data_IF_687460638286
#
_entry.id   IF_687460638286
#
_cell.length_a   1.000
_cell.length_b   1.000
_cell.length_c   1.000
_cell.angle_alpha   90.00
_cell.angle_beta   90.00
_cell.angle_gamma   90.00
#
_symmetry.space_group_name_H-M   'P 1'
#
loop_
_entity.id
_entity.type
_entity.pdbx_description
1 polymer ?
#
# COMPACT_ATOMS: atom_id res chain seq x y z
N UNK A 1 5.44 18.54 -18.88
CA UNK A 1 6.10 17.23 -19.20
C UNK A 1 6.11 16.52 -20.21
N UNK A 2 6.74 15.61 -20.97
CA UNK A 2 6.84 14.90 -22.36
C UNK A 2 6.20 13.81 -22.06
N UNK A 3 5.62 12.76 -22.62
CA UNK A 3 4.94 11.15 -22.75
C UNK A 3 5.37 11.22 -24.29
N UNK A 4 6.83 10.98 -24.41
CA UNK A 4 7.17 10.37 -25.67
C UNK A 4 7.13 8.94 -26.32
N UNK A 5 6.89 7.57 -25.33
CA UNK A 5 6.02 6.99 -25.78
C UNK A 5 4.97 6.51 -26.14
N UNK A 6 4.61 5.73 -26.55
CA UNK A 6 3.01 5.41 -27.33
C UNK A 6 2.24 5.24 -26.51
N UNK A 7 0.62 5.52 -26.27
CA UNK A 7 -0.26 4.81 -25.88
C UNK A 7 -1.01 3.14 -26.28
N UNK A 8 -1.15 3.00 -24.89
CA UNK A 8 -1.93 1.66 -24.58
C UNK A 8 -3.20 1.92 -24.82
N UNK A 9 -4.40 1.42 -25.31
CA UNK A 9 -5.72 1.47 -25.12
C UNK A 9 -6.16 -0.43 -24.25
N UNK A 10 -6.33 -0.44 -23.15
CA UNK A 10 -7.00 -1.08 -22.90
C UNK A 10 -8.53 -1.21 -23.29
N UNK A 11 -8.79 -1.94 -24.46
CA UNK A 11 -10.15 -2.12 -25.31
C UNK A 11 -10.77 -3.55 -24.93
N UNK A 12 -12.11 -3.24 -25.14
CA UNK A 12 -12.97 -4.87 -24.74
C UNK A 12 -12.25 -5.44 -26.28
N UNK A 13 -12.11 -5.01 -27.31
CA UNK A 13 -11.53 -5.94 -28.23
C UNK A 13 -10.72 -6.74 -28.47
N UNK A 14 -9.95 -7.73 -27.96
CA UNK A 14 -8.60 -8.30 -27.96
C UNK A 14 -7.48 -7.95 -28.99
N UNK A 15 -8.52 -8.50 -30.40
CA UNK A 15 -7.72 -7.56 -31.62
C UNK A 15 -7.54 -6.15 -31.81
N UNK A 16 -7.74 -5.44 -31.49
CA UNK A 16 -7.38 -3.99 -30.86
C UNK A 16 -6.30 -4.11 -30.38
N UNK A 17 -5.85 -4.40 -29.26
CA UNK A 17 -5.16 -4.51 -28.50
C UNK A 17 -3.27 -5.36 -28.77
N UNK A 18 -3.77 -6.24 -29.49
CA UNK A 18 -2.81 -6.83 -30.66
C UNK A 18 -2.27 -6.14 -31.75
N UNK A 19 -3.09 -5.53 -32.28
CA UNK A 19 -2.52 -4.00 -33.37
C UNK A 19 -1.73 -3.65 -32.93
N UNK A 20 -2.31 -3.06 -31.51
CA UNK A 20 -1.56 -2.02 -30.51
C UNK A 20 -0.18 -2.35 -30.47
N UNK A 21 -0.05 -4.01 -29.53
CA UNK A 21 1.40 -4.02 -29.24
C UNK A 21 1.97 -4.35 -30.29
N UNK A 22 1.50 -4.84 -31.96
CA UNK A 22 2.23 -5.02 -33.23
C UNK A 22 2.75 -3.56 -33.60
N UNK A 23 2.71 -2.16 -33.07
CA UNK A 23 3.17 -1.00 -33.20
C UNK A 23 1.86 -0.23 -34.18
N UNK A 24 0.59 -0.60 -34.44
CA UNK A 24 0.01 -0.11 -35.40
C UNK A 24 -0.81 1.30 -34.36
N UNK A 25 -0.52 2.20 -34.38
CA UNK A 25 -1.11 3.61 -33.89
C UNK A 25 -2.70 3.30 -33.92
N UNK A 26 -3.33 3.81 -32.60
CA UNK A 26 -5.22 3.91 -32.85
C UNK A 26 -5.25 5.21 -31.87
N UNK A 27 -6.44 5.30 -32.45
CA UNK A 27 -7.41 6.70 -31.67
C UNK A 27 -7.78 6.48 -30.97
N UNK A 28 -8.57 7.00 -30.10
CA UNK A 28 -9.47 7.15 -29.13
C UNK A 28 -10.58 6.04 -29.59
N UNK A 29 -11.10 6.61 -31.15
CA UNK A 29 -12.88 6.77 -30.88
C UNK A 29 -12.65 5.29 -31.91
N UNK A 30 -11.42 4.78 -32.31
CA UNK A 30 -11.04 2.97 -32.80
C UNK A 30 -11.08 2.25 -31.57
N UNK A 31 -10.42 2.66 -30.55
CA UNK A 31 -10.06 2.24 -29.44
C UNK A 31 -11.65 1.46 -28.63
N UNK A 32 -12.47 2.44 -28.85
CA UNK A 32 -13.64 2.68 -28.02
C UNK A 32 -14.59 1.04 -28.57
N UNK A 33 -15.61 0.38 -27.54
CA UNK A 33 -15.26 0.65 -26.16
C UNK A 33 -14.32 -0.14 -25.04
N UNK A 34 -13.66 1.10 -24.33
CA UNK A 34 -12.71 0.35 -23.36
C UNK A 34 -12.92 -0.17 -22.29
N UNK A 35 -12.27 -0.88 -21.97
CA UNK A 35 -12.48 -2.06 -20.84
C UNK A 35 -12.38 -1.35 -19.01
N UNK A 36 -13.46 -1.71 -18.73
CA UNK A 36 -13.89 -1.49 -17.16
C UNK A 36 -13.54 -2.52 -16.10
N UNK A 37 -13.71 -2.22 -14.97
CA UNK A 37 -12.99 -3.21 -13.77
C UNK A 37 -12.05 -3.78 -14.21
N UNK A 38 -10.88 -2.89 -14.72
CA UNK A 38 -9.33 -3.65 -14.46
C UNK A 38 -8.99 -4.04 -12.92
N UNK A 39 -8.49 -5.79 -12.87
CA UNK A 39 -8.53 -5.05 -11.08
C UNK A 39 -6.57 -5.40 -11.66
N UNK A 40 -5.88 -5.40 -9.72
CA UNK A 40 -5.03 -5.89 -9.56
C UNK A 40 -4.52 -7.40 -9.57
N UNK A 41 -5.26 -8.08 -9.93
CA UNK A 41 -4.37 -9.17 -10.55
C UNK A 41 -4.53 -9.30 -11.94
N UNK A 42 -5.18 -8.70 -12.68
CA UNK A 42 -5.15 -8.18 -14.34
C UNK A 42 -4.04 -7.82 -14.46
N UNK A 43 -3.48 -6.53 -13.91
CA UNK A 43 -2.36 -5.85 -13.75
C UNK A 43 -1.24 -6.91 -13.36
N UNK A 44 -1.24 -7.23 -12.60
CA UNK A 44 0.08 -8.27 -11.87
C UNK A 44 -0.46 -9.39 -11.80
N UNK A 45 -0.91 -10.73 -12.16
CA UNK A 45 -0.83 -12.04 -11.75
C UNK A 45 -0.29 -12.56 -10.14
N UNK A 46 -0.99 -13.47 -9.31
CA UNK A 46 -0.67 -13.41 -8.24
C UNK A 46 0.89 -14.23 -8.29
N UNK A 47 0.75 -15.00 -9.10
CA UNK A 47 2.03 -15.78 -9.85
C UNK A 47 3.39 -14.93 -10.00
N UNK A 48 3.45 -13.95 -10.56
CA UNK A 48 4.23 -12.75 -10.57
C UNK A 48 4.80 -11.97 -9.62
N UNK A 49 3.70 -11.93 -7.92
CA UNK A 49 4.45 -11.30 -7.10
C UNK A 49 5.63 -11.85 -6.39
N UNK A 50 5.94 -12.58 -6.75
CA UNK A 50 7.31 -13.23 -6.45
C UNK A 50 8.35 -12.57 -7.15
N UNK A 51 8.27 -11.44 -8.03
CA UNK A 51 9.27 -10.60 -8.58
C UNK A 51 9.67 -9.17 -8.11
N UNK A 52 10.37 -8.36 -7.23
CA UNK A 52 10.41 -7.11 -6.50
C UNK A 52 11.43 -6.15 -7.44
N UNK A 53 12.27 -6.75 -8.29
CA UNK A 53 13.41 -6.26 -9.28
C UNK A 53 13.09 -5.75 -10.62
N UNK A 54 13.27 -5.54 -11.60
CA UNK A 54 13.35 -4.62 -12.67
C UNK A 54 12.73 -6.13 -13.58
N UNK A 55 12.48 -7.30 -13.78
CA UNK A 55 11.13 -8.19 -13.84
C UNK A 55 10.40 -8.45 -13.67
N UNK A 56 9.77 -7.48 -12.78
CA UNK A 56 8.33 -6.82 -12.22
C UNK A 56 7.78 -6.65 -13.73
N UNK A 57 8.82 -5.38 -14.88
CA UNK A 57 8.00 -5.13 -15.69
C UNK A 57 7.70 -5.91 -16.59
N UNK A 58 7.90 -7.18 -16.56
CA UNK A 58 7.66 -8.36 -17.74
C UNK A 58 6.11 -8.74 -17.27
N UNK A 59 5.74 -8.61 -16.66
CA UNK A 59 4.73 -9.38 -16.08
C UNK A 59 3.51 -8.13 -16.03
N UNK A 60 3.40 -6.68 -16.30
CA UNK A 60 2.50 -5.48 -16.21
C UNK A 60 1.71 -6.07 -17.47
N UNK A 61 0.07 -6.50 -17.11
CA UNK A 61 -0.69 -6.57 -18.14
C UNK A 61 -0.75 -7.77 -18.02
N UNK A 62 -0.01 -9.03 -17.60
CA UNK A 62 -0.14 -10.50 -17.64
C UNK A 62 -1.65 -11.09 -17.80
N UNK A 63 -2.27 -10.63 -17.10
CA UNK A 63 -3.67 -11.42 -16.55
C UNK A 63 -4.65 -10.58 -17.27
N UNK A 64 -4.51 -9.53 -17.83
CA UNK A 64 -5.62 -8.85 -18.52
C UNK A 64 -6.12 -9.55 -19.55
N UNK A 65 -7.24 -10.29 -19.09
CA UNK A 65 -8.44 -10.71 -19.78
C UNK A 65 -9.78 -9.35 -20.34
N UNK A 66 -9.91 -10.03 -21.65
CA UNK A 66 -11.36 -9.55 -22.34
C UNK A 66 -11.97 -10.44 -23.19
N UNK A 67 -12.92 -10.39 -23.32
CA UNK A 67 -13.54 -11.49 -24.38
C UNK A 67 -13.50 -12.95 -24.42
N UNK A 68 -12.46 -13.45 -23.22
CA UNK A 68 -11.92 -14.60 -22.84
C UNK A 68 -10.76 -15.15 -23.61
N UNK A 69 -10.24 -14.07 -24.15
CA UNK A 69 -8.69 -13.66 -24.86
C UNK A 69 -7.51 -13.17 -23.67
N UNK A 70 -6.59 -13.23 -23.72
CA UNK A 70 -5.38 -12.57 -22.92
C UNK A 70 -4.56 -12.21 -23.84
N UNK A 71 -4.93 -10.94 -24.35
CA UNK A 71 -4.16 -10.38 -26.11
C UNK A 71 -2.05 -9.58 -25.22
N UNK A 72 -2.47 -9.64 -24.00
CA UNK A 72 -0.94 -9.01 -23.58
C UNK A 72 -0.33 -10.13 -22.38
N UNK A 73 0.36 -10.80 -23.57
CA UNK A 73 1.90 -11.87 -22.96
C UNK A 73 2.78 -11.11 -22.04
N UNK A 74 3.57 -11.87 -21.33
CA UNK A 74 4.95 -11.79 -20.98
C UNK A 74 5.95 -10.74 -21.51
N UNK A 75 6.36 -9.68 -21.34
CA UNK A 75 7.42 -8.49 -21.83
C UNK A 75 6.97 -7.68 -22.95
N UNK A 76 5.62 -7.98 -23.32
CA UNK A 76 4.62 -7.35 -24.40
C UNK A 76 4.40 -5.19 -24.05
N UNK A 77 4.24 -5.86 -22.88
CA UNK A 77 4.10 -3.84 -22.66
C UNK A 77 5.87 -3.33 -22.58
N UNK A 78 6.85 -4.16 -21.67
CA UNK A 78 8.01 -3.62 -20.99
C UNK A 78 8.80 -3.69 -22.49
N UNK A 79 8.72 -4.54 -23.81
CA UNK A 79 9.09 -3.43 -25.14
C UNK A 79 8.31 -3.08 -25.98
N UNK A 80 6.77 -2.70 -25.66
CA UNK A 80 6.13 -1.90 -26.64
C UNK A 80 6.58 -0.22 -26.27
N UNK A 81 7.36 0.09 -25.33
CA UNK A 81 7.51 1.41 -25.99
C UNK A 81 6.49 2.14 -25.63
N UNK A 82 5.28 1.85 -24.23
CA UNK A 82 4.19 2.50 -24.03
C UNK A 82 4.42 3.55 -22.54
N UNK A 83 4.14 4.64 -22.66
CA UNK A 83 4.20 5.95 -21.64
C UNK A 83 3.22 6.02 -21.54
N UNK A 84 2.09 6.01 -21.97
CA UNK A 84 0.70 6.12 -21.28
C UNK A 84 0.06 5.03 -21.47
N UNK A 85 -1.08 4.53 -20.38
CA UNK A 85 -2.13 3.57 -20.60
C UNK A 85 -3.57 4.41 -20.65
N UNK A 86 -4.62 3.72 -21.34
CA UNK A 86 -6.21 4.48 -21.58
C UNK A 86 -6.89 3.07 -20.97
N UNK A 87 -8.06 3.41 -19.94
CA UNK A 87 -8.86 2.09 -19.86
C UNK A 87 -10.04 3.01 -19.28
N UNK A 88 -10.95 2.20 -18.97
CA UNK A 88 -12.51 2.58 -18.42
C UNK A 88 -12.75 3.04 -16.76
N UNK A 89 -13.98 2.58 -16.60
CA UNK A 89 -14.44 2.75 -15.03
C UNK A 89 -13.27 1.78 -14.19
N UNK A 90 -13.22 1.79 -12.80
CA UNK A 90 -12.94 1.40 -11.98
C UNK A 90 -11.50 0.87 -12.36
N UNK A 91 -10.41 1.39 -12.59
CA UNK A 91 -9.15 1.11 -12.58
C UNK A 91 -8.20 0.92 -11.22
N UNK A 92 -8.02 0.06 -11.08
CA UNK A 92 -7.22 -0.80 -10.48
C UNK A 92 -8.03 -1.80 -8.73
N UNK A 93 -8.90 -2.34 -9.05
CA UNK A 93 -9.86 -2.73 -8.11
C UNK A 93 -9.33 -3.98 -7.70
N UNK A 94 -9.14 -4.56 -6.38
CA UNK A 94 -9.38 -5.66 -5.84
C UNK A 94 -8.04 -5.40 -4.35
N UNK A 95 -6.94 -6.23 -4.89
CA UNK A 95 -5.93 -6.06 -3.65
C UNK A 95 -5.28 -4.93 -3.69
N UNK A 96 -5.22 -4.26 -2.61
CA UNK A 96 -3.94 -3.15 -2.29
C UNK A 96 -2.50 -3.24 -2.79
N UNK A 97 -2.49 -4.24 -3.47
CA UNK A 97 -0.73 -5.09 -3.58
C UNK A 97 -0.40 -3.28 -4.77
N UNK A 98 0.88 -3.22 -4.34
CA UNK A 98 1.67 -1.52 -4.83
C UNK A 98 2.51 -2.58 -5.91
N UNK A 99 2.59 -3.76 -6.18
CA UNK A 99 3.31 -4.21 -7.45
C UNK A 99 2.38 -3.93 -8.55
N UNK A 100 1.25 -3.91 -8.71
CA UNK A 100 0.40 -3.52 -9.97
C UNK A 100 0.50 -2.13 -10.80
N UNK A 101 1.04 -1.16 -9.70
CA UNK A 101 1.64 0.61 -10.35
C UNK A 101 3.18 0.31 -10.60
N UNK A 102 3.56 -0.14 -9.56
CA UNK A 102 5.16 -0.82 -10.19
C UNK A 102 5.51 -1.28 -11.06
N UNK A 103 4.63 -2.55 -11.49
CA UNK A 103 4.80 -3.08 -12.49
C UNK A 103 4.73 -2.29 -13.70
N UNK A 104 3.87 -1.31 -13.95
CA UNK A 104 3.20 -0.41 -14.72
C UNK A 104 4.88 0.61 -14.79
N UNK A 105 5.37 1.44 -13.55
CA UNK A 105 6.05 2.09 -13.63
C UNK A 105 7.61 1.91 -13.95
N UNK A 106 7.99 0.37 -13.55
CA UNK A 106 9.14 -0.37 -14.28
C UNK A 106 8.89 -0.62 -15.84
N UNK A 107 7.69 -1.37 -16.44
CA UNK A 107 7.48 -1.41 -17.98
C UNK A 107 7.67 0.12 -18.74
N UNK A 108 7.70 1.31 -18.11
CA UNK A 108 7.70 2.46 -18.68
C UNK A 108 6.73 2.98 -18.34
N UNK A 109 5.70 3.17 -18.15
CA UNK A 109 4.25 3.89 -17.87
C UNK A 109 4.84 5.14 -17.27
N UNK A 110 3.83 6.30 -17.50
CA UNK A 110 4.41 7.60 -16.90
C UNK A 110 3.11 7.91 -16.43
N UNK A 111 2.01 7.45 -16.65
CA UNK A 111 0.30 8.15 -16.80
C UNK A 111 -0.51 6.97 -17.23
N UNK A 112 -1.39 7.12 -16.00
CA UNK A 112 -2.32 6.52 -16.70
C UNK A 112 -3.61 7.27 -16.49
N UNK A 113 -4.74 7.27 -18.18
CA UNK A 113 -5.92 7.40 -17.80
C UNK A 113 -6.98 7.00 -18.21
N UNK A 114 -7.59 7.15 -17.38
CA UNK A 114 -9.14 6.48 -16.58
C UNK A 114 -10.07 6.94 -16.66
N UNK A 115 -11.74 6.52 -16.78
CA UNK A 115 -12.68 7.21 -16.17
C UNK A 115 -13.02 6.94 -14.65
N UNK A 116 -12.18 6.10 -13.95
CA UNK A 116 -12.62 6.35 -12.51
C UNK A 116 -11.02 5.57 -12.28
N UNK A 117 -10.41 5.84 -10.55
CA UNK A 117 -9.90 4.78 -10.35
C UNK A 117 -10.25 4.56 -8.54
N UNK A 118 -9.55 3.11 -8.41
CA UNK A 118 -9.81 2.64 -7.03
C UNK A 118 -8.93 3.50 -6.34
N UNK A 119 -9.51 3.84 -5.18
CA UNK A 119 -8.80 4.75 -4.37
C UNK A 119 -7.17 4.10 -3.56
N UNK A 120 -6.89 3.12 -3.72
CA UNK A 120 -5.50 2.20 -3.05
C UNK A 120 -4.75 2.23 -4.14
N UNK A 121 -5.22 1.82 -5.28
CA UNK A 121 -4.68 1.64 -6.51
C UNK A 121 -3.76 3.18 -6.93
N UNK A 122 -4.67 4.19 -6.60
CA UNK A 122 -4.40 5.55 -7.26
C UNK A 122 -3.15 6.35 -6.22
N UNK A 123 -3.40 5.96 -4.68
CA UNK A 123 -2.47 6.10 -3.57
C UNK A 123 -1.04 5.18 -4.00
N UNK A 124 -1.30 4.23 -4.21
CA UNK A 124 0.15 3.67 -4.45
C UNK A 124 0.89 4.10 -5.98
N UNK A 125 0.60 4.60 -6.93
CA UNK A 125 0.69 5.08 -8.16
C UNK A 125 0.99 6.43 -7.54
N UNK A 126 0.08 7.21 -6.74
CA UNK A 126 1.16 8.84 -6.83
C UNK A 126 2.08 8.19 -5.51
N UNK A 127 2.23 7.55 -4.38
CA UNK A 127 3.28 7.22 -3.81
C UNK A 127 4.70 6.38 -4.81
N UNK A 128 4.16 6.22 -6.23
CA UNK A 128 5.27 5.78 -6.89
C UNK A 128 5.93 7.01 -8.11
N UNK A 129 4.79 8.07 -7.83
CA UNK A 129 5.18 8.76 -8.95
C UNK A 129 4.68 8.87 -10.24
N UNK A 130 3.67 7.87 -9.89
CA UNK A 130 2.52 7.49 -11.72
C UNK A 130 1.90 8.41 -11.68
N UNK A 131 1.84 8.97 -12.21
CA UNK A 131 0.76 9.78 -12.97
C UNK A 131 -0.61 8.80 -13.44
N UNK A 132 -1.95 9.55 -12.59
CA UNK A 132 -3.44 9.10 -12.53
C UNK A 132 -4.25 10.41 -13.13
N UNK A 133 -4.63 10.29 -14.28
CA UNK A 133 -5.68 11.44 -14.43
C UNK A 133 -7.30 11.00 -15.56
N UNK A 134 -8.02 11.02 -14.98
CA UNK A 134 -9.48 11.54 -15.32
C UNK A 134 -9.20 12.42 -16.76
N UNK A 135 -8.81 13.14 -16.93
CA UNK A 135 -9.33 14.30 -18.18
C UNK A 135 -8.24 13.33 -19.81
N UNK A 136 -9.52 13.22 -20.19
CA UNK A 136 -9.24 12.43 -21.19
C UNK A 136 -8.97 13.34 -22.50
N UNK A 137 -9.09 14.17 -22.14
CA UNK A 137 -8.60 16.39 -23.30
C UNK A 137 -7.50 15.91 -23.55
N UNK A 138 -6.30 15.31 -22.26
CA UNK A 138 -4.81 15.09 -22.52
C UNK A 138 -4.76 14.34 -23.50
N UNK A 139 -5.39 13.47 -23.74
CA UNK A 139 -4.70 12.46 -25.54
C UNK A 139 -4.48 13.37 -26.38
N UNK A 140 -5.27 14.28 -26.91
CA UNK A 140 -5.40 15.16 -27.85
C UNK A 140 -4.14 15.49 -27.93
N UNK A 141 -3.48 16.47 -26.46
CA UNK A 141 -2.51 17.04 -26.53
C UNK A 141 -1.03 16.08 -26.73
N UNK A 142 -1.38 14.83 -26.29
CA UNK A 142 -0.50 13.59 -25.66
C UNK A 142 0.35 13.36 -27.10
N UNK A 143 -0.96 13.36 -28.41
CA UNK A 143 -0.77 13.10 -29.63
C UNK A 143 -0.33 13.50 -30.64
N UNK A 144 -0.93 15.33 -30.23
CA UNK A 144 0.11 16.18 -30.95
C UNK A 144 1.49 16.26 -30.67
N UNK A 145 1.99 15.73 -29.29
CA UNK A 145 3.18 16.03 -28.87
C UNK A 145 4.02 17.35 -27.74
N UNK A 146 2.58 17.89 -27.25
CA UNK A 146 2.63 19.04 -26.61
C UNK A 146 3.52 18.35 -25.09
N UNK A 147 4.53 19.71 -24.73
CA UNK A 147 4.23 19.39 -23.30
C UNK A 147 3.08 20.03 -22.56
N UNK A 148 2.86 18.36 -21.53
CA UNK A 148 1.83 18.86 -20.65
C UNK A 148 2.33 19.57 -19.29
N UNK A 149 1.91 21.01 -19.00
CA UNK A 149 2.16 21.51 -17.68
C UNK A 149 1.60 20.17 -16.42
N UNK A 150 2.65 19.90 -15.58
CA UNK A 150 2.17 19.05 -14.11
C UNK A 150 0.96 19.81 -13.64
N UNK A 151 0.59 20.59 -13.43
CA UNK A 151 -0.57 21.16 -12.26
C UNK A 151 -1.75 20.66 -13.23
N UNK A 152 -1.85 20.34 -14.69
CA UNK A 152 -2.79 19.85 -15.22
C UNK A 152 -2.93 18.21 -15.45
N UNK A 153 -1.96 17.59 -14.47
CA UNK A 153 -1.93 16.43 -14.01
C UNK A 153 -2.49 16.33 -12.33
N UNK A 154 -2.18 17.01 -11.99
CA UNK A 154 -2.62 17.49 -10.56
C UNK A 154 -3.45 17.92 -10.06
N UNK A 155 -4.77 18.15 -11.57
CA UNK A 155 -5.97 18.50 -10.94
C UNK A 155 -6.88 17.70 -9.89
N UNK A 156 -7.54 17.74 -9.17
CA UNK A 156 -8.27 17.20 -8.11
C UNK A 156 -7.36 16.77 -6.93
N UNK A 157 -5.74 16.27 -6.79
CA UNK A 157 -4.74 16.26 -5.71
C UNK A 157 -4.63 17.33 -4.76
N UNK A 158 -5.02 16.42 -2.97
CA UNK A 158 -4.81 17.06 -2.07
C UNK A 158 -3.23 18.11 -1.92
N UNK A 159 -3.29 19.31 -1.47
CA UNK A 159 -1.61 19.96 -2.07
C UNK A 159 -0.24 18.75 -1.49
N UNK A 160 -0.73 17.92 -0.08
CA UNK A 160 0.45 17.07 0.06
C UNK A 160 0.66 15.72 -1.12
N UNK A 161 -0.40 15.10 -1.59
CA UNK A 161 -0.15 14.49 -2.71
C UNK A 161 0.41 15.46 -3.93
N UNK A 162 -0.08 16.59 -4.14
CA UNK A 162 0.64 17.05 -5.47
C UNK A 162 2.58 17.46 -5.00
N UNK A 163 2.36 17.92 -3.79
CA UNK A 163 3.87 18.14 -3.55
C UNK A 163 4.39 16.58 -3.88
N UNK A 164 4.08 15.12 -3.15
CA UNK A 164 4.69 14.29 -3.62
C UNK A 164 4.98 14.17 -5.01
N UNK A 165 3.86 13.96 -6.09
CA UNK A 165 3.88 13.58 -7.24
C UNK A 165 5.09 15.04 -7.94
N UNK A 166 5.17 15.85 -7.18
CA UNK A 166 6.07 17.35 -8.34
C UNK A 166 7.19 16.56 -7.63
N UNK A 167 7.71 15.93 -6.58
CA UNK A 167 8.79 15.53 -6.05
C UNK A 167 9.08 14.10 -7.07
N UNK A 168 8.47 13.65 -7.89
CA UNK A 168 8.63 12.32 -8.34
C UNK A 168 8.23 10.55 -7.54
N UNK A 169 7.45 11.14 -6.69
CA UNK A 169 6.85 9.94 -5.88
C UNK A 169 6.87 10.19 -4.20
N UNK A 170 6.89 9.51 -2.79
CA UNK A 170 7.11 9.87 -1.67
C UNK A 170 8.18 9.61 -1.30
N UNK A 171 9.01 8.85 -1.80
CA UNK A 171 10.70 8.70 -1.51
C UNK A 171 11.23 9.73 -1.75
N UNK A 172 11.10 9.90 -2.96
CA UNK A 172 11.39 11.30 -3.13
C UNK A 172 11.75 12.72 -2.51
N UNK A 173 10.07 12.65 -2.16
CA UNK A 173 9.69 13.81 -1.11
C UNK A 173 10.21 13.86 -0.02
N UNK A 174 10.53 12.48 0.47
CA UNK A 174 10.83 12.93 1.56
C UNK A 174 12.19 12.93 2.19
N UNK A 175 13.27 12.85 0.77
CA UNK A 175 14.30 13.28 0.59
C UNK A 175 14.57 14.87 0.55
N UNK A 176 13.23 15.36 0.33
CA UNK A 176 13.18 17.03 0.82
C UNK A 176 13.33 17.53 1.91
N UNK A 177 12.32 16.63 2.50
CA UNK A 177 12.22 17.06 4.22
C UNK A 177 13.09 17.35 5.06
N UNK A 178 13.40 17.92 5.86
CA UNK A 178 14.15 18.14 7.30
C UNK A 178 13.61 17.47 8.63
N UNK A 179 14.67 16.01 8.09
CA UNK A 179 14.07 14.56 9.40
C UNK A 179 14.20 15.28 10.98
N UNK A 180 14.77 16.15 11.28
CA UNK A 180 15.06 16.72 12.16
C UNK A 180 14.19 17.81 12.65
N UNK A 181 12.85 17.67 12.22
CA UNK A 181 11.38 18.61 12.60
C UNK A 181 11.41 17.51 13.73
N UNK A 182 11.38 17.70 14.76
CA UNK A 182 11.21 17.57 16.09
C UNK A 182 9.14 17.33 15.62
N UNK A 183 8.32 16.11 16.64
CA UNK A 183 7.18 16.80 16.48
C UNK A 183 6.34 17.68 17.90
N UNK A 184 6.48 19.26 17.69
CA UNK A 184 6.32 20.03 17.99
C UNK A 184 5.09 19.84 19.11
N UNK A 185 4.72 20.22 19.98
CA UNK A 185 3.91 21.41 20.53
C UNK A 185 2.48 20.99 21.43
N UNK A 186 2.92 20.79 22.78
CA UNK A 186 1.75 21.23 23.55
C UNK A 186 0.60 20.91 22.97
N UNK A 187 -0.07 19.78 23.30
CA UNK A 187 -1.72 19.46 22.90
C UNK A 187 -2.10 19.98 24.19
N UNK A 188 -2.22 20.98 25.08
CA UNK A 188 -2.72 21.65 25.99
C UNK A 188 -3.59 22.47 25.03
N UNK A 189 -2.95 23.26 24.19
CA UNK A 189 -3.92 24.38 23.27
C UNK A 189 -4.94 23.42 22.83
N UNK A 190 -5.52 22.20 22.68
CA UNK A 190 -6.33 21.52 21.86
C UNK A 190 -7.48 20.39 23.13
N UNK A 191 -6.87 21.02 24.38
CA UNK A 191 -7.45 19.83 25.48
C UNK A 191 -9.12 20.46 25.71
N UNK A 192 -9.61 21.05 24.97
CA UNK A 192 -10.82 21.60 25.10
C UNK A 192 -12.05 20.83 24.03
N UNK A 193 -11.25 20.13 22.77
CA UNK A 193 -12.05 19.71 22.08
C UNK A 193 -11.88 18.20 22.50
N UNK A 194 -13.56 17.45 22.00
CA UNK A 194 -13.32 16.18 22.36
C UNK A 194 -13.16 15.45 21.07
N UNK A 195 -11.80 14.42 21.39
CA UNK A 195 -11.39 13.88 20.60
C UNK A 195 -11.71 12.01 20.49
N UNK A 196 -11.64 11.67 19.35
CA UNK A 196 -12.00 10.09 19.85
C UNK A 196 -10.08 9.89 19.99
N UNK A 197 -10.25 8.20 20.28
CA UNK A 197 -8.81 7.41 21.15
C UNK A 197 -7.86 7.61 19.98
N UNK A 198 -7.87 7.47 18.59
CA UNK A 198 -7.05 7.38 18.10
C UNK A 198 -6.57 8.95 17.34
N UNK A 199 -7.94 10.14 17.52
CA UNK A 199 -7.34 11.48 16.81
C UNK A 199 -6.17 11.78 18.11
N UNK A 200 -6.45 11.11 19.09
CA UNK A 200 -5.60 11.83 20.00
C UNK A 200 -4.24 11.24 20.15
N UNK A 201 -3.81 10.08 20.30
CA UNK A 201 -2.29 9.28 19.52
C UNK A 201 -1.93 10.13 17.89
N UNK A 202 -2.72 10.20 16.83
CA UNK A 202 -2.38 11.14 15.83
C UNK A 202 -1.81 12.33 16.28
N UNK A 203 -2.68 13.10 16.87
CA UNK A 203 -1.46 14.53 17.20
C UNK A 203 -0.92 14.35 18.04
N UNK A 204 -0.07 13.06 18.91
CA UNK A 204 1.20 13.34 19.49
C UNK A 204 2.20 12.92 18.78
N UNK A 205 1.49 11.81 17.37
CA UNK A 205 2.47 11.65 16.29
C UNK A 205 3.08 12.60 15.18
N UNK A 206 2.11 13.65 15.17
CA UNK A 206 2.22 14.40 14.06
C UNK A 206 3.50 15.17 13.62
N UNK A 207 3.73 15.13 12.37
CA UNK A 207 5.09 16.53 12.06
C UNK A 207 4.37 17.61 11.85
N UNK A 208 4.48 18.93 12.26
CA UNK A 208 4.52 19.83 12.13
C UNK A 208 5.19 20.63 11.46
N UNK A 209 5.24 21.25 9.96
CA UNK A 209 5.82 21.77 9.03
C UNK A 209 5.74 23.54 9.05
N UNK A 210 4.18 23.79 9.67
CA UNK A 210 4.33 25.02 9.60
C UNK A 210 3.21 25.51 11.00
N UNK A 211 3.09 26.66 11.25
CA UNK A 211 2.04 27.44 12.37
C UNK A 211 0.96 26.91 12.54
N UNK A 212 0.32 26.37 13.53
CA UNK A 212 -0.66 26.45 14.61
C UNK A 212 -1.74 25.62 13.97
N UNK A 213 -1.44 24.30 13.09
CA UNK A 213 -3.00 23.62 13.03
C UNK A 213 -3.81 23.85 14.03
N UNK A 214 -4.58 24.48 14.64
CA UNK A 214 -5.43 24.69 15.81
C UNK A 214 -6.90 23.29 15.72
N UNK A 215 -6.94 22.38 14.74
CA UNK A 215 -7.92 21.36 14.02
C UNK A 215 -7.75 20.64 13.67
N UNK A 216 -7.78 19.31 13.72
CA UNK A 216 -7.83 18.05 12.67
C UNK A 216 -9.30 17.50 12.38
N UNK A 217 -9.33 17.27 10.66
CA UNK A 217 -10.44 16.75 10.79
C UNK A 217 -10.34 15.56 9.91
N UNK A 218 -11.63 14.58 9.35
CA UNK A 218 -11.56 13.38 8.58
C UNK A 218 -11.14 14.08 7.46
N UNK A 219 -10.58 13.02 6.36
CA UNK A 219 -9.37 13.21 5.36
C UNK A 219 -8.71 14.17 5.00
N UNK A 220 -8.27 14.98 6.37
CA UNK A 220 -7.15 15.99 6.21
C UNK A 220 -6.17 15.01 6.13
N UNK A 221 -4.85 15.80 4.84
CA UNK A 221 -3.75 14.64 4.79
C UNK A 221 -2.75 15.08 6.08
N UNK A 222 -2.43 14.21 6.58
CA UNK A 222 -0.92 14.54 7.56
C UNK A 222 0.43 13.75 7.33
N UNK A 223 1.45 14.53 7.93
CA UNK A 223 2.36 12.89 7.88
C UNK A 223 2.57 12.70 9.60
N UNK A 224 2.77 11.38 9.85
CA UNK A 224 3.12 10.94 11.00
C UNK A 224 4.75 10.17 11.28
N UNK A 225 5.49 10.13 12.47
CA UNK A 225 6.07 9.62 12.49
C UNK A 225 5.76 8.16 13.63
N UNK A 226 5.59 7.15 13.39
CA UNK A 226 5.78 5.51 13.70
C UNK A 226 6.65 5.33 15.10
N UNK A 227 6.30 4.76 16.01
CA UNK A 227 7.18 4.40 17.17
C UNK A 227 7.72 3.28 16.34
N UNK A 228 7.23 2.41 15.75
CA UNK A 228 7.35 0.76 15.33
C UNK A 228 7.15 0.88 13.65
N UNK A 229 8.23 0.83 12.94
CA UNK A 229 8.03 0.07 11.61
C UNK A 229 8.73 -1.08 11.26
N UNK A 230 8.06 -2.23 10.80
CA UNK A 230 7.88 -3.32 10.90
C UNK A 230 7.14 -3.63 8.90
N UNK A 231 8.23 -5.19 8.50
CA UNK A 231 7.71 -5.67 6.95
C UNK A 231 8.18 -6.97 7.55
N UNK A 232 8.09 -7.68 6.62
CA UNK A 232 8.34 -9.25 6.09
C UNK A 232 8.47 -9.54 4.85
N UNK A 233 9.11 -11.22 4.89
CA UNK A 233 9.45 -11.61 3.79
C UNK A 233 8.94 -11.38 1.88
N UNK A 234 7.74 -11.08 2.18
CA UNK A 234 7.32 -10.67 1.12
C UNK A 234 7.65 -9.65 0.49
N UNK A 235 7.98 -8.53 1.21
CA UNK A 235 7.77 -7.37 0.78
C UNK A 235 9.35 -6.70 1.29
N UNK A 236 10.07 -7.60 1.90
CA UNK A 236 11.75 -6.51 2.55
C UNK A 236 12.33 -6.48 1.08
N UNK A 237 12.17 -7.70 0.41
CA UNK A 237 13.23 -7.43 -1.06
C UNK A 237 13.09 -6.24 -2.30
N UNK A 238 11.81 -6.14 -2.28
CA UNK A 238 11.07 -4.54 -2.74
C UNK A 238 11.10 -3.57 -1.98
N UNK A 239 11.01 -3.20 -0.77
CA UNK A 239 11.73 -2.39 -0.02
C UNK A 239 12.92 -1.77 -0.24
N UNK A 240 13.61 -3.21 0.00
CA UNK A 240 15.21 -3.15 -0.14
C UNK A 240 15.55 -2.15 -1.95
N UNK A 241 15.08 -3.31 -2.77
CA UNK A 241 15.39 -2.63 -4.22
C UNK A 241 14.56 -1.43 -3.97
N UNK A 242 13.69 -0.75 -3.89
CA UNK A 242 12.75 0.36 -3.88
C UNK A 242 14.29 1.66 -3.69
N UNK A 243 14.82 1.27 -2.67
CA UNK A 243 15.46 2.11 -1.76
C UNK A 243 17.36 1.88 -2.23
N UNK A 244 17.06 0.98 -2.67
CA UNK A 244 18.67 0.92 -3.84
C UNK A 244 18.58 1.59 -4.57
N UNK A 245 17.10 1.90 -5.59
CA UNK A 245 16.92 2.17 -6.82
C UNK A 245 16.90 4.01 -6.65
N UNK A 246 16.86 4.28 -5.15
CA UNK A 246 16.94 5.86 -5.11
C UNK A 246 17.70 6.47 -4.12
N UNK A 247 18.86 5.62 -3.69
CA UNK A 247 19.73 5.82 -2.61
C UNK A 247 20.80 5.01 -3.47
N UNK A 248 21.13 4.35 -3.80
CA UNK A 248 22.10 3.43 -4.07
C UNK A 248 23.31 3.08 -2.70
N UNK A 249 24.34 3.27 -2.55
CA UNK A 249 25.48 2.62 -2.22
C UNK A 249 25.04 3.81 -0.34
N UNK A 250 24.26 4.59 -0.81
CA UNK A 250 24.51 6.32 0.21
C UNK A 250 23.00 5.70 1.10
N UNK A 251 22.54 4.50 0.92
CA UNK A 251 21.23 4.31 1.48
C UNK A 251 21.87 4.79 3.24
N UNK A 252 20.54 5.31 4.03
CA UNK A 252 20.90 5.33 5.69
C UNK A 252 19.69 5.22 6.56
N UNK A 253 19.22 3.95 7.09
CA UNK A 253 17.93 4.28 7.82
C UNK A 253 18.07 4.73 9.16
N UNK A 254 16.53 5.78 8.93
CA UNK A 254 16.33 6.61 10.13
C UNK A 254 15.89 5.23 11.46
N UNK A 255 16.70 5.65 12.71
CA UNK A 255 16.19 4.81 13.70
C UNK A 255 16.19 3.60 13.22
N UNK A 256 17.19 2.77 12.77
CA UNK A 256 17.01 1.46 12.44
C UNK A 256 16.99 0.56 14.57
N UNK A 257 16.73 0.77 15.28
CA UNK A 257 16.84 0.21 16.14
C UNK A 257 15.11 -0.18 16.64
N UNK A 258 14.10 0.65 15.88
CA UNK A 258 12.82 0.49 15.59
C UNK A 258 12.21 0.01 14.40
N UNK A 259 13.46 -0.22 13.69
CA UNK A 259 12.87 -0.76 12.22
C UNK A 259 13.13 -2.69 12.81
N UNK A 260 11.70 -3.26 12.67
CA UNK A 260 11.83 -5.13 12.78
C UNK A 260 11.29 -5.69 11.45
N UNK A 261 12.32 -6.75 11.00
CA UNK A 261 11.62 -7.36 9.97
C UNK A 261 11.39 -8.72 10.80
N UNK A 262 10.38 -9.46 9.40
CA UNK A 262 9.94 -10.71 10.19
C UNK A 262 10.14 -11.87 8.81
N UNK A 263 10.56 -12.96 9.04
CA UNK A 263 10.38 -14.37 8.16
C UNK A 263 8.72 -15.49 8.30
N UNK A 264 8.22 -14.80 8.11
CA UNK A 264 6.81 -15.82 8.73
C UNK A 264 5.64 -15.78 7.74
N UNK A 265 5.74 -15.37 6.18
CA UNK A 265 5.06 -15.79 5.59
C UNK A 265 5.38 -17.21 4.97
N UNK A 266 6.97 -17.56 4.48
CA UNK A 266 7.42 -19.01 3.61
C UNK A 266 7.61 -19.53 4.39
N UNK A 267 7.82 -19.57 5.79
CA UNK A 267 8.12 -20.68 6.53
C UNK A 267 7.89 -22.14 6.07
N UNK A 268 7.12 -22.52 5.94
CA UNK A 268 6.24 -23.36 5.54
C UNK A 268 6.75 -24.01 3.71
N UNK A 269 6.82 -23.08 3.00
CA UNK A 269 6.84 -22.93 1.18
C UNK A 269 7.29 -23.89 1.28
N UNK A 270 8.38 -24.79 1.46
CA UNK A 270 9.56 -25.98 1.15
C UNK A 270 8.24 -27.34 1.50
N UNK A 271 7.11 -27.10 1.84
CA UNK A 271 6.31 -28.81 2.56
C UNK A 271 5.72 -28.68 1.18
N UNK A 272 5.93 -29.90 0.73
CA UNK A 272 4.84 -30.43 -0.19
C UNK A 272 3.59 -30.20 -0.23
N UNK A 273 2.74 -30.49 0.78
CA UNK A 273 1.67 -30.21 0.79
C UNK A 273 1.34 -28.79 0.54
N UNK A 274 1.62 -27.59 0.65
CA UNK A 274 1.96 -26.12 -0.13
C UNK A 274 1.43 -26.20 -1.73
N UNK A 275 2.22 -27.44 -2.67
CA UNK A 275 1.81 -27.92 -3.54
C UNK A 275 2.00 -26.04 -4.77
N UNK A 276 3.82 -25.90 -4.53
CA UNK A 276 3.85 -25.17 -5.21
C UNK A 276 4.75 -25.32 -6.56
N UNK A 277 4.79 -24.63 -7.34
CA UNK A 277 5.76 -24.90 -8.97
C UNK A 277 7.30 -24.86 -8.16
N UNK A 278 7.51 -25.60 -9.19
CA UNK A 278 9.43 -25.43 -9.30
C UNK A 278 10.31 -23.82 -9.25
N UNK A 279 9.18 -22.95 -10.31
CA UNK A 279 9.60 -21.74 -10.53
C UNK A 279 9.23 -20.40 -9.30
N UNK A 280 7.95 -21.15 -8.67
CA UNK A 280 7.12 -20.30 -7.21
C UNK A 280 8.43 -20.58 -6.27
N UNK A 281 8.85 -21.73 -6.36
CA UNK A 281 9.97 -22.08 -4.57
C UNK A 281 11.15 -21.08 -4.76
N UNK A 282 11.93 -21.30 -6.56
CA UNK A 282 12.82 -20.57 -6.75
C UNK A 282 12.47 -18.77 -6.53
N UNK A 283 11.29 -18.52 -6.84
CA UNK A 283 10.90 -16.84 -6.69
C UNK A 283 11.16 -16.58 -4.98
N UNK A 284 10.21 -17.36 -4.35
CA UNK A 284 9.77 -17.09 -3.01
C UNK A 284 11.68 -17.16 -1.99
N UNK A 285 12.85 -18.18 -2.55
CA UNK A 285 13.87 -18.58 -2.27
C UNK A 285 14.67 -17.37 -2.57
N UNK A 286 14.14 -16.41 -3.93
CA UNK A 286 15.02 -15.13 -3.80
C UNK A 286 14.31 -14.42 -2.82
N UNK A 287 12.89 -14.04 -3.06
CA UNK A 287 12.68 -13.00 -2.08
C UNK A 287 12.84 -13.48 -0.60
N UNK A 288 13.16 -14.58 -0.17
CA UNK A 288 14.14 -14.70 1.53
C UNK A 288 15.32 -14.38 1.50
N UNK A 289 16.18 -14.64 0.08
CA UNK A 289 17.53 -14.37 0.50
C UNK A 289 17.72 -12.91 -0.05
N UNK A 290 16.51 -12.36 -0.72
CA UNK A 290 16.56 -10.75 -0.65
C UNK A 290 16.30 -9.91 0.78
N UNK A 291 15.50 -10.70 1.49
CA UNK A 291 15.04 -10.21 2.79
C UNK A 291 16.39 -10.21 4.10
N UNK A 292 16.90 -11.87 3.98
CA UNK A 292 18.13 -11.89 4.58
C UNK A 292 19.57 -10.94 4.23
N UNK A 293 19.30 -10.42 2.77
CA UNK A 293 20.56 -9.68 2.34
C UNK A 293 20.63 -8.03 3.16
N UNK A 294 19.02 -7.75 3.11
CA UNK A 294 18.67 -6.48 3.72
C UNK A 294 18.89 -6.08 5.02
N UNK A 295 18.35 -7.49 5.40
CA UNK A 295 18.37 -7.06 6.88
C UNK A 295 20.15 -7.33 7.40
N UNK A 296 20.88 -7.97 6.80
CA UNK A 296 22.22 -8.06 7.23
C UNK A 296 23.12 -6.84 6.86
N UNK A 297 22.79 -6.01 5.75
CA UNK A 297 23.20 -5.13 5.04
C UNK A 297 23.13 -3.80 5.74
N UNK A 298 21.82 -3.65 6.32
CA UNK A 298 21.24 -2.80 7.53
C UNK A 298 21.47 -2.71 8.84
N UNK A 299 22.06 -4.02 9.41
CA UNK A 299 22.32 -4.16 10.65
C UNK A 299 20.37 -4.68 11.94
N UNK A 300 19.55 -4.94 10.74
CA UNK A 300 17.87 -4.95 11.68
C UNK A 300 17.99 -5.51 12.73
N UNK A 301 17.00 -5.62 13.54
CA UNK A 301 16.73 -6.70 14.41
C UNK A 301 15.36 -7.92 13.34
N UNK A 302 15.59 -8.54 13.57
CA UNK A 302 14.78 -9.91 12.71
C UNK A 302 14.00 -10.91 13.93
N UNK A 303 13.14 -11.89 13.45
CA UNK A 303 12.64 -12.93 13.66
C UNK A 303 12.21 -13.50 12.30
N UNK A 304 13.46 -14.53 12.30
CA UNK A 304 13.47 -15.51 11.33
C UNK A 304 13.20 -16.71 11.15
N UNK A 305 13.25 -17.61 10.62
CA UNK A 305 12.78 -19.21 10.80
C UNK A 305 13.83 -19.59 12.32
N UNK A 306 13.27 -20.64 12.92
CA UNK A 306 13.78 -21.55 13.69
C UNK A 306 14.80 -22.27 13.19
N UNK A 307 16.07 -22.39 14.13
CA UNK A 307 17.22 -22.90 13.78
C UNK A 307 16.99 -24.11 13.98
N UNK A 308 16.11 -25.37 15.13
CA UNK A 308 16.31 -26.31 15.26
C UNK A 308 14.84 -26.91 14.51
N UNK A 309 13.74 -26.37 14.58
CA UNK A 309 12.30 -26.26 14.39
C UNK A 309 12.14 -25.98 12.98
N UNK A 310 10.83 -26.27 12.70
CA UNK A 310 10.27 -26.02 11.25
C UNK A 310 9.53 -24.93 11.56
N UNK A 311 9.54 -23.64 11.21
CA UNK A 311 8.89 -22.12 11.14
C UNK A 311 9.38 -21.28 11.15
N UNK A 312 8.79 -20.20 11.74
CA UNK A 312 9.18 -18.79 12.23
C UNK A 312 8.69 -18.82 13.41
N UNK A 313 10.14 -18.00 14.13
CA UNK A 313 9.98 -17.44 15.05
C UNK A 313 8.89 -16.81 15.73
N UNK A 314 7.88 -16.60 14.76
CA UNK A 314 6.61 -16.05 15.26
C UNK A 314 5.61 -14.77 14.62
N UNK A 315 4.43 -15.11 13.90
CA UNK A 315 3.65 -14.29 13.23
C UNK A 315 4.05 -12.61 13.90
N UNK A 316 4.35 -11.58 12.53
CA UNK A 316 4.94 -10.67 12.84
C UNK A 316 3.69 -9.79 13.99
N UNK A 317 2.59 -9.84 13.59
CA UNK A 317 1.69 -8.69 14.22
C UNK A 317 1.20 -9.55 15.80
N UNK A 318 1.30 -10.99 15.85
CA UNK A 318 1.46 -11.13 17.54
C UNK A 318 2.96 -10.89 18.11
N UNK A 319 4.12 -11.16 17.20
CA UNK A 319 5.16 -10.68 18.34
C UNK A 319 5.50 -9.36 18.42
N UNK A 320 4.67 -8.18 17.52
CA UNK A 320 5.03 -6.65 17.63
C UNK A 320 4.07 -6.88 18.48
N UNK A 321 2.97 -7.41 19.12
CA UNK A 321 2.46 -7.08 20.00
C UNK A 321 2.27 -7.22 21.67
N UNK A 322 3.20 -8.67 21.13
CA UNK A 322 3.62 -9.16 22.87
C UNK A 322 5.04 -8.21 23.29
N UNK A 323 5.59 -7.85 22.02
CA UNK A 323 7.22 -7.87 22.70
C UNK A 323 7.37 -6.40 22.43
N UNK A 324 6.78 -5.36 21.88
CA UNK A 324 7.45 -4.11 21.31
C UNK A 324 6.36 -3.26 21.40
N UNK A 325 5.05 -3.39 20.70
CA UNK A 325 4.07 -2.07 20.98
C UNK A 325 3.43 -1.64 22.20
N UNK A 326 3.53 -0.33 23.07
CA UNK A 326 2.51 0.09 23.71
C UNK A 326 1.49 1.30 23.73
N UNK A 327 0.69 0.86 24.50
CA UNK A 327 -0.32 1.61 24.43
C UNK A 327 -0.20 3.42 24.18
N UNK A 328 -0.80 3.44 23.31
CA UNK A 328 -0.84 4.81 22.62
C UNK A 328 0.21 5.33 21.48
N UNK A 329 1.09 4.38 21.45
CA UNK A 329 2.22 4.67 20.51
C UNK A 329 1.04 4.47 18.81
N UNK A 330 2.06 5.11 17.66
CA UNK A 330 1.82 4.63 16.41
C UNK A 330 2.58 3.59 15.83
N UNK A 331 1.97 2.83 14.87
CA UNK A 331 3.27 1.63 14.26
C UNK A 331 2.46 1.40 13.00
N UNK A 332 3.42 1.31 11.78
CA UNK A 332 2.91 0.88 10.34
C UNK A 332 3.73 -0.54 9.99
N UNK A 333 3.13 -1.63 9.58
CA UNK A 333 3.71 -2.63 8.57
C UNK A 333 3.58 -2.82 7.31
N UNK A 334 4.23 -3.92 7.11
CA UNK A 334 3.31 -3.98 5.21
C UNK A 334 2.22 -5.42 5.37
N UNK A 335 1.56 -5.43 6.20
CA UNK A 335 0.89 -6.53 6.68
C UNK A 335 -0.48 -6.22 6.82
N UNK A 336 -1.35 -6.29 6.21
CA UNK A 336 -2.59 -5.75 6.52
C UNK A 336 -3.48 -5.84 7.59
N UNK A 337 -2.85 -6.97 8.40
CA UNK A 337 -3.66 -6.97 9.98
C UNK A 337 -2.42 -6.59 10.78
N UNK A 338 -1.44 -5.44 10.75
CA UNK A 338 -1.67 -4.89 11.32
C UNK A 338 -1.95 -4.12 12.44
N UNK A 339 -3.63 -3.93 12.19
CA UNK A 339 -4.57 -3.27 13.37
C UNK A 339 -4.58 -4.32 14.85
N UNK A 340 -4.27 -5.44 14.62
CA UNK A 340 -4.09 -6.74 15.43
C UNK A 340 -3.30 -5.70 16.73
N UNK A 341 -2.23 -5.35 16.46
CA UNK A 341 -1.92 -4.77 17.49
C UNK A 341 -2.71 -3.33 18.47
N UNK A 342 -3.72 -2.59 17.70
CA UNK A 342 -4.63 -2.05 18.45
C UNK A 342 -5.21 -2.65 19.76
N UNK A 343 -5.36 -3.54 19.84
CA UNK A 343 -5.76 -4.91 21.19
C UNK A 343 -4.99 -4.05 22.30
N UNK A 344 -3.63 -3.17 22.45
CA UNK A 344 -3.52 -2.22 23.35
C UNK A 344 -3.10 -0.99 23.16
N UNK A 345 -4.45 -1.14 22.68
CA UNK A 345 -4.40 0.88 22.85
C UNK A 345 -3.68 1.59 21.65
N UNK A 346 -2.85 0.88 20.41
CA UNK A 346 -2.04 1.66 19.85
C UNK A 346 -2.67 1.58 18.92
N UNK A 347 -2.29 2.84 17.71
CA UNK A 347 -2.75 2.93 16.38
C UNK A 347 -1.98 2.45 15.82
N UNK A 348 -2.43 0.90 15.18
CA UNK A 348 -1.49 0.14 13.72
C UNK A 348 -2.39 0.58 12.16
N UNK A 349 -1.56 0.38 11.55
CA UNK A 349 -2.27 0.19 9.92
C UNK A 349 -0.93 -0.67 9.23
N UNK A 350 -2.29 -1.00 8.20
CA UNK A 350 -0.82 -1.14 7.19
C UNK A 350 -0.43 -0.38 5.98
N UNK A 351 0.90 -0.44 5.22
CA UNK A 351 1.59 0.55 4.01
C UNK A 351 1.51 -0.50 3.44
N UNK A 352 2.08 0.15 1.76
CA UNK A 352 2.89 -0.31 1.01
C UNK A 352 3.71 0.05 1.06
N UNK A 353 4.70 -1.41 0.22
CA UNK A 353 6.29 -0.87 -0.11
C UNK A 353 6.78 0.27 -0.16
N UNK A 354 6.26 1.22 -0.98
CA UNK A 354 7.21 2.45 -1.11
C UNK A 354 6.93 3.79 -0.01
N UNK A 355 5.55 3.27 0.96
CA UNK A 355 5.40 3.92 1.98
C UNK A 355 5.95 3.67 3.03
N UNK A 356 6.49 2.21 3.35
CA UNK A 356 7.75 1.53 4.45
C UNK A 356 8.96 2.12 4.13
N UNK A 357 9.12 2.03 3.07
CA UNK A 357 10.42 1.96 2.14
C UNK A 357 10.72 3.57 2.58
N UNK A 358 10.08 4.31 2.52
CA UNK A 358 9.68 6.06 3.17
C UNK A 358 9.92 6.20 4.89
N UNK A 359 9.21 5.44 5.31
CA UNK A 359 9.33 5.68 6.81
C UNK A 359 10.66 4.89 7.33
N UNK A 360 11.11 3.73 6.32
CA UNK A 360 12.45 3.53 6.77
C UNK A 360 13.42 4.17 6.76
N UNK A 361 13.70 5.46 5.72
CA UNK A 361 14.72 6.31 5.64
C UNK A 361 14.59 7.71 6.27
N UNK A 362 13.21 8.06 6.23
CA UNK A 362 12.39 9.50 6.83
C UNK A 362 12.35 9.23 8.18
N UNK A 363 11.82 8.31 8.67
CA UNK A 363 10.83 7.99 10.32
C UNK A 363 9.43 8.24 9.81
N UNK A 364 9.06 8.88 8.85
CA UNK A 364 7.33 9.16 8.77
C UNK A 364 6.67 8.51 7.68
N UNK A 365 5.58 8.40 7.66
CA UNK A 365 4.38 7.90 6.92
C UNK A 365 3.21 9.18 6.88
N UNK A 366 2.57 8.87 5.36
CA UNK A 366 1.51 9.97 5.54
C UNK A 366 0.34 9.14 5.85
N UNK A 367 -0.53 10.24 6.44
CA UNK A 367 -2.37 9.33 6.35
C UNK A 367 -2.85 10.45 5.95
N UNK A 368 -4.29 10.18 6.13
CA UNK A 368 -5.33 10.72 5.90
C UNK A 368 -6.14 10.52 7.49
N UNK A 369 -6.16 11.48 8.14
CA UNK A 369 -7.28 11.54 9.70
C UNK A 369 -8.46 10.49 8.92
N UNK A 370 -8.60 9.31 10.02
CA UNK A 370 -9.53 8.27 9.55
C UNK A 370 -10.59 9.49 10.40
N UNK A 371 -12.19 8.64 9.61
CA UNK A 371 -13.78 8.53 10.55
C UNK A 371 -13.18 7.34 11.08
N UNK A 372 -13.84 7.49 12.49
CA UNK A 372 -13.86 6.48 13.30
C UNK A 372 -15.55 6.01 13.59
N UNK A 373 -16.06 4.82 13.34
CA UNK A 373 -16.66 3.89 13.97
C UNK A 373 -16.96 3.62 15.08
N UNK A 374 -17.30 3.77 16.06
CA UNK A 374 -17.39 3.21 17.84
C UNK A 374 -18.74 2.24 17.34
N UNK A 375 -18.02 1.27 17.91
CA UNK A 375 -18.36 -0.05 18.45
C UNK A 375 -18.98 -0.32 19.96
N UNK A 376 -20.03 -0.02 20.58
CA UNK A 376 -20.31 -0.19 21.47
C UNK A 376 -20.93 -1.69 22.09
N UNK A 377 -19.99 -2.29 22.53
CA UNK A 377 -20.91 -3.91 23.22
C UNK A 377 -21.16 -3.82 24.54
N UNK A 378 -22.39 -3.73 24.35
CA UNK A 378 -23.23 -3.94 25.66
C UNK A 378 -23.52 -5.44 25.85
N UNK A 379 -24.22 -5.09 27.44
CA UNK A 379 -24.84 -6.57 27.91
C UNK A 379 -23.87 -7.74 28.40
N UNK A 380 -24.01 -9.02 28.06
CA UNK A 380 -22.97 -9.76 28.68
C UNK A 380 -22.75 -11.02 27.32
N UNK A 381 -21.30 -11.60 28.02
CA UNK A 381 -20.79 -12.65 26.52
C UNK A 381 -21.61 -13.79 27.02
N UNK A 382 -22.86 -14.73 26.46
CA UNK A 382 -23.20 -15.81 26.54
C UNK A 382 -22.14 -16.89 26.51
N UNK A 383 -21.93 -17.93 27.80
CA UNK A 383 -21.19 -19.40 27.38
C UNK A 383 -21.29 -19.56 25.95
N UNK A 384 -20.27 -19.63 25.75
CA UNK A 384 -19.40 -20.07 24.31
C UNK A 384 -19.14 -19.29 23.28
N UNK A 385 -19.73 -17.84 23.05
CA UNK A 385 -19.49 -16.96 22.52
C UNK A 385 -18.00 -16.25 22.72
N UNK A 386 -17.48 -15.70 21.61
CA UNK A 386 -15.95 -15.31 21.54
C UNK A 386 -15.93 -14.03 21.03
N UNK A 387 -14.69 -13.17 20.78
CA UNK A 387 -13.94 -11.95 19.98
C UNK A 387 -14.79 -12.43 18.50
N UNK A 388 -14.36 -13.87 18.13
CA UNK A 388 -14.73 -14.34 16.85
C UNK A 388 -16.12 -14.21 16.48
N UNK A 389 -16.87 -14.41 16.95
CA UNK A 389 -18.10 -14.30 16.91
C UNK A 389 -18.85 -13.29 16.75
N UNK A 390 -18.37 -12.01 17.79
CA UNK A 390 -18.63 -10.81 17.72
C UNK A 390 -18.18 -9.60 16.77
N UNK A 391 -17.04 -10.23 16.35
CA UNK A 391 -16.79 -9.98 15.16
C UNK A 391 -17.39 -10.19 13.59
N UNK A 392 -17.45 -11.53 13.51
CA UNK A 392 -17.98 -11.96 12.60
C UNK A 392 -19.29 -11.39 12.55
N UNK A 393 -20.27 -11.28 13.62
CA UNK A 393 -21.33 -10.28 13.98
C UNK A 393 -21.38 -8.90 12.91
N UNK A 394 -20.34 -8.27 13.02
CA UNK A 394 -19.95 -7.11 13.01
C UNK A 394 -20.12 -7.23 11.30
N UNK A 395 -19.13 -8.09 10.91
CA UNK A 395 -18.89 -7.99 9.51
C UNK A 395 -19.97 -8.55 8.61
N UNK A 396 -20.82 -8.78 9.18
CA UNK A 396 -22.12 -9.36 8.10
C UNK A 396 -23.22 -8.01 8.39
N UNK A 397 -23.04 -6.91 9.31
CA UNK A 397 -23.86 -6.00 9.23
C UNK A 397 -24.11 -5.34 7.84
N UNK A 398 -24.68 -5.08 7.19
CA UNK A 398 -25.11 -4.45 5.84
C UNK A 398 -24.36 -3.17 5.11
N UNK A 399 -24.31 -2.23 6.45
CA UNK A 399 -23.41 -0.76 6.37
C UNK A 399 -22.16 -1.51 6.17
N UNK A 400 -21.31 -2.10 6.92
CA UNK A 400 -20.15 -2.57 6.56
C UNK A 400 -19.72 -3.81 5.31
N UNK A 401 -20.40 -4.36 4.99
CA UNK A 401 -20.41 -5.56 3.83
C UNK A 401 -20.57 -4.69 2.65
N UNK A 402 -21.95 -3.20 2.75
CA UNK A 402 -21.65 -2.04 1.83
C UNK A 402 -20.23 -1.62 1.64
N UNK A 403 -19.48 -1.59 2.77
CA UNK A 403 -18.17 -0.78 2.35
C UNK A 403 -18.04 -0.08 3.24
N UNK A 404 -18.67 0.39 4.03
CA UNK A 404 -19.08 1.43 5.10
C UNK A 404 -17.87 1.59 6.71
N UNK A 405 -17.05 -0.11 6.37
CA UNK A 405 -15.83 0.30 7.22
C UNK A 405 -14.76 1.03 6.51
N UNK A 406 -14.40 0.86 5.12
CA UNK A 406 -13.77 1.24 4.72
C UNK A 406 -12.67 2.74 4.97
N UNK A 407 -11.88 2.91 4.91
CA UNK A 407 -10.70 3.86 5.41
C UNK A 407 -11.16 4.50 6.81
N UNK A 408 -11.57 3.55 7.54
CA UNK A 408 -12.29 4.03 8.76
C UNK A 408 -11.40 3.22 9.96
N UNK A 409 -11.48 3.76 10.85
CA UNK A 409 -10.77 3.14 12.46
C UNK A 409 -12.04 2.59 12.99
N UNK A 410 -12.18 1.59 14.03
CA UNK A 410 -13.05 0.63 14.45
C UNK A 410 -12.30 1.01 16.36
N UNK A 411 -13.37 1.62 16.67
CA UNK A 411 -13.30 1.77 17.95
C UNK A 411 -14.45 1.45 18.84
N UNK A 412 -13.67 0.07 19.61
CA UNK A 412 -14.68 -0.78 20.25
C UNK A 412 -14.77 -0.24 21.90
N UNK A 413 -15.95 -0.37 22.48
CA UNK A 413 -16.43 0.48 23.41
C UNK A 413 -17.48 -0.50 24.57
N UNK A 414 -17.65 -0.62 25.39
CA UNK A 414 -19.05 -0.41 26.33
C UNK A 414 -18.30 -1.61 27.23
N UNK A 415 -19.17 -2.60 28.25
CA UNK A 415 -19.12 -3.15 29.60
C UNK A 415 -18.64 -4.42 28.89
N UNK A 416 -18.80 -5.07 27.74
CA UNK A 416 -18.40 -6.17 27.37
C UNK A 416 -16.97 -6.27 26.93
N UNK A 417 -16.61 -5.23 25.98
CA UNK A 417 -15.28 -4.88 25.94
C UNK A 417 -14.10 -5.23 26.61
N UNK A 418 -14.50 -4.08 28.17
CA UNK A 418 -14.00 -4.20 29.36
C UNK A 418 -13.44 -5.41 30.06
N UNK A 419 -14.38 -6.66 29.40
CA UNK A 419 -14.53 -8.04 29.77
C UNK A 419 -13.41 -8.94 29.33
N UNK A 420 -13.28 -8.58 27.62
CA UNK A 420 -12.17 -9.10 26.84
C UNK A 420 -10.86 -9.01 27.14
N UNK A 421 -10.29 -10.26 27.27
CA UNK A 421 -8.66 -10.35 27.55
C UNK A 421 -7.82 -9.78 26.34
N UNK A 422 -6.60 -9.37 26.04
CA UNK A 422 -5.96 -9.13 24.44
C UNK A 422 -6.12 -9.93 24.17
N UNK A 423 -5.99 -11.18 23.62
CA UNK A 423 -5.87 -12.23 22.32
C UNK A 423 -7.63 -12.07 22.20
N UNK A 424 -8.43 -11.78 22.64
CA UNK A 424 -9.90 -11.44 22.45
C UNK A 424 -10.16 -9.95 21.37
N UNK A 425 -9.74 -9.38 22.59
CA UNK A 425 -9.01 -7.57 21.63
C UNK A 425 -8.23 -7.79 20.37
N UNK A 426 -7.74 -8.35 20.49
CA UNK A 426 -6.60 -8.69 19.61
C UNK A 426 -7.40 -9.51 18.20
N UNK A 427 -8.32 -10.64 18.89
CA UNK A 427 -9.10 -11.07 17.55
C UNK A 427 -10.46 -9.92 17.15
N UNK A 428 -10.82 -8.77 17.59
CA UNK A 428 -11.40 -7.69 17.45
C UNK A 428 -10.89 -6.71 16.29
N UNK A 429 -9.89 -6.43 16.68
CA UNK A 429 -8.52 -5.09 15.86
C UNK A 429 -8.19 -5.92 14.64
N UNK A 430 -7.76 -7.12 14.69
CA UNK A 430 -7.19 -8.15 13.79
C UNK A 430 -8.15 -7.87 12.28
N UNK A 431 -9.56 -8.48 12.86
CA UNK A 431 -10.43 -8.79 11.29
C UNK A 431 -11.24 -6.84 11.42
N UNK A 432 -10.68 -5.90 12.01
CA UNK A 432 -10.90 -4.62 10.56
C UNK A 432 -9.94 -4.05 9.48
N UNK A 433 -9.13 -4.77 9.28
CA UNK A 433 -8.42 -5.07 8.56
C UNK A 433 -8.86 -5.15 6.76
#
# INVERSE_FOLDING_TARGET
MKFPGRVLFLCMDPQKITKQLENKPMSLAEALPLRDDISTDEITPISSLIHFDDQLAQYAHTGFETMGENPIHVGALASGDFSVIVAGKRYGKGSSREHSPLSERRAGVTLIIAESFERLYQQNADNLGLFTSTDFSLLDRIFAGEDIPIDDLLKGRDKQTSDILRAGGLIEYGRTLDINVNAVGNLASLSHVPMTYVEKIILQHMLQFHDQQEKIFPGMPVLVKPAWRYFHDIYTAMCGQLLHDAFGSNLSLHQPETIISFEDHYSYAHRPEVNFTEDRLLGIGRMSSGHRRFVQENRLKDYGYLEQEEGSEGISHAVMTETHILPGQLAVGTDSHTPHCGALGAFAYGVGSTEISNALVTGFTRLKIPEVIRVDLQGYLPCGVMAKDIVLHILADPFIQDGGGIGKVFEFSGPVAETLGTDERATLTNMTA
#
